data_IF_381968795618
#
_entry.id   IF_381968795618
#
_cell.length_a   1.000
_cell.length_b   1.000
_cell.length_c   1.000
_cell.angle_alpha   90.00
_cell.angle_beta   90.00
_cell.angle_gamma   90.00
#
_symmetry.space_group_name_H-M   'P 1'
#
loop_
_entity.id
_entity.type
_entity.pdbx_description
1 polymer ?
#
# COMPACT_ATOMS: atom_id res chain seq x y z
N UNK A 1 41.42 29.91 9.39
CA UNK A 1 40.16 30.66 8.86
C UNK A 1 39.76 30.13 7.07
N UNK A 2 41.20 30.69 6.12
CA UNK A 2 41.04 30.54 5.04
C UNK A 2 40.79 29.12 4.51
N UNK A 3 41.61 28.14 4.79
CA UNK A 3 41.45 26.41 4.96
C UNK A 3 40.17 25.95 5.14
N UNK A 4 39.43 26.30 6.11
CA UNK A 4 38.14 26.28 6.56
C UNK A 4 37.11 26.23 5.45
N UNK A 5 37.30 27.99 5.00
CA UNK A 5 35.93 28.11 3.96
C UNK A 5 36.24 27.31 2.46
N UNK A 6 37.50 26.90 2.33
CA UNK A 6 37.74 26.16 1.00
C UNK A 6 37.67 24.95 1.47
N UNK A 7 37.10 23.96 2.06
CA UNK A 7 36.43 22.67 2.54
C UNK A 7 35.41 22.90 2.34
N UNK A 8 34.55 23.92 3.34
CA UNK A 8 32.98 24.05 3.03
C UNK A 8 32.34 23.83 1.34
N UNK A 9 33.35 25.06 0.85
CA UNK A 9 32.67 24.78 -0.75
C UNK A 9 33.02 23.75 -1.16
N UNK A 10 34.20 23.33 -0.83
CA UNK A 10 34.26 21.95 -1.57
C UNK A 10 33.15 20.45 -1.32
N UNK A 11 32.74 20.63 -0.03
CA UNK A 11 31.47 19.61 0.58
C UNK A 11 30.02 19.93 -0.20
N UNK A 12 30.19 21.47 -0.69
CA UNK A 12 28.57 21.93 -1.29
C UNK A 12 28.67 21.19 -2.58
N UNK A 13 30.03 21.18 -3.55
CA UNK A 13 30.20 20.81 -4.68
C UNK A 13 29.88 19.40 -5.05
N UNK A 14 30.10 18.70 -4.05
CA UNK A 14 29.85 17.29 -4.38
C UNK A 14 28.37 16.82 -3.96
N UNK A 15 27.51 17.40 -3.90
CA UNK A 15 26.31 17.42 -3.04
C UNK A 15 24.76 17.24 -4.49
N UNK A 16 26.22 17.06 -5.67
CA UNK A 16 25.16 17.97 -7.19
C UNK A 16 24.33 16.19 -7.70
N UNK A 17 24.89 15.15 -6.78
CA UNK A 17 24.52 14.15 -7.07
C UNK A 17 23.31 13.42 -6.33
N UNK A 18 22.37 14.37 -5.62
CA UNK A 18 21.31 14.00 -5.22
C UNK A 18 19.85 14.03 -6.11
N UNK A 19 20.03 14.48 -7.17
CA UNK A 19 18.88 15.11 -8.10
C UNK A 19 19.05 14.46 -9.34
N UNK A 20 19.67 12.69 -9.79
CA UNK A 20 19.58 12.10 -10.60
C UNK A 20 17.78 11.62 -10.27
N UNK A 21 17.03 12.43 -10.46
CA UNK A 21 15.74 11.61 -10.90
C UNK A 21 16.28 10.50 -12.07
N UNK A 22 15.56 9.36 -11.09
CA UNK A 22 15.77 8.11 -12.53
C UNK A 22 14.28 8.19 -13.20
N UNK A 23 14.99 9.05 -14.27
CA UNK A 23 13.91 9.22 -15.46
C UNK A 23 13.78 7.92 -16.33
N UNK A 24 13.47 6.61 -15.58
CA UNK A 24 13.28 5.24 -16.26
C UNK A 24 11.73 5.38 -16.25
N UNK A 25 10.80 5.84 -16.59
CA UNK A 25 9.46 6.12 -16.48
C UNK A 25 8.71 4.57 -16.79
N UNK A 26 8.10 4.21 -15.59
CA UNK A 26 7.60 2.90 -15.21
C UNK A 26 6.82 2.47 -16.43
N UNK A 27 7.32 1.55 -17.52
CA UNK A 27 6.26 1.16 -18.49
C UNK A 27 5.61 0.05 -17.94
N UNK A 28 3.88 0.46 -17.98
CA UNK A 28 3.00 -0.09 -17.59
C UNK A 28 2.25 -0.87 -18.92
N UNK A 29 1.50 -1.68 -18.71
CA UNK A 29 0.93 -2.36 -19.86
C UNK A 29 -0.09 -2.85 -18.76
N UNK A 30 -1.50 -3.17 -19.96
CA UNK A 30 -2.88 -3.76 -19.72
C UNK A 30 -3.78 -4.87 -20.08
N UNK A 31 -4.34 -5.47 -19.89
CA UNK A 31 -5.17 -6.30 -20.27
C UNK A 31 -6.41 -5.38 -20.89
N UNK A 32 -7.21 -5.92 -22.00
CA UNK A 32 -8.56 -5.70 -22.39
C UNK A 32 -9.16 -5.53 -21.21
N UNK A 33 -10.05 -4.15 -20.61
CA UNK A 33 -10.96 -4.19 -19.40
C UNK A 33 -11.96 -5.10 -19.63
N UNK A 34 -12.72 -5.17 -20.89
CA UNK A 34 -13.76 -5.99 -21.24
C UNK A 34 -13.31 -7.76 -21.02
N UNK A 35 -12.21 -8.28 -21.16
CA UNK A 35 -11.68 -9.31 -20.76
C UNK A 35 -11.43 -9.57 -19.08
N UNK A 36 -11.23 -8.37 -18.47
CA UNK A 36 -10.96 -8.59 -16.76
C UNK A 36 -12.31 -8.90 -16.20
N UNK A 37 -11.47 -10.05 -15.21
CA UNK A 37 -13.04 -10.66 -14.32
C UNK A 37 -12.22 -10.22 -12.97
N UNK A 38 -12.70 -9.27 -12.10
CA UNK A 38 -12.35 -8.64 -10.87
C UNK A 38 -12.98 -9.95 -10.05
N UNK A 39 -11.54 -10.05 -8.82
CA UNK A 39 -12.33 -10.88 -7.41
C UNK A 39 -13.69 -11.23 -7.09
N UNK A 40 -14.54 -11.59 -6.63
CA UNK A 40 -15.63 -11.68 -5.23
C UNK A 40 -15.41 -10.47 -4.55
N UNK A 41 -16.46 -9.59 -4.35
CA UNK A 41 -16.31 -8.66 -3.07
C UNK A 41 -15.71 -9.08 -2.00
N UNK A 42 -15.73 -8.38 -1.23
CA UNK A 42 -15.34 -8.78 0.11
C UNK A 42 -16.37 -8.96 1.20
N UNK A 43 -16.44 -10.04 1.66
CA UNK A 43 -17.65 -10.02 2.38
C UNK A 43 -17.02 -9.99 3.90
N UNK A 44 -17.66 -8.75 4.76
CA UNK A 44 -16.78 -8.41 5.78
C UNK A 44 -17.55 -9.13 7.10
N UNK A 45 -18.23 -9.66 6.76
CA UNK A 45 -18.91 -10.94 8.07
C UNK A 45 -18.32 -11.54 8.42
N UNK A 46 -17.13 -11.89 7.36
CA UNK A 46 -16.16 -13.18 7.72
C UNK A 46 -14.78 -12.44 8.22
N UNK A 47 -13.85 -13.11 8.71
CA UNK A 47 -12.80 -12.80 9.66
C UNK A 47 -11.73 -12.64 8.31
N UNK A 48 -12.11 -13.94 7.38
CA UNK A 48 -10.90 -13.80 6.37
C UNK A 48 -11.20 -12.89 5.31
N UNK A 49 -11.59 -11.61 4.96
CA UNK A 49 -11.47 -10.14 4.60
C UNK A 49 -10.86 -9.34 5.60
N UNK A 50 -9.91 -9.36 6.73
CA UNK A 50 -9.65 -8.40 7.31
C UNK A 50 -8.06 -9.34 7.75
N UNK A 51 -7.24 -8.04 7.29
CA UNK A 51 -5.71 -8.64 7.31
C UNK A 51 -5.92 -8.50 8.51
N UNK A 52 -6.28 -7.32 9.96
CA UNK A 52 -6.31 -7.27 11.17
C UNK A 52 -7.84 -7.18 11.73
N UNK A 53 -8.26 -7.90 12.71
CA UNK A 53 -9.27 -7.65 13.21
C UNK A 53 -9.45 -8.35 14.99
N UNK A 54 -9.97 -7.82 15.86
CA UNK A 54 -9.77 -8.15 17.13
C UNK A 54 -10.42 -9.58 17.41
N UNK A 55 -11.13 -10.47 17.02
CA UNK A 55 -11.25 -11.81 16.49
C UNK A 55 -10.25 -12.71 16.06
N UNK A 56 -8.94 -11.93 15.09
CA UNK A 56 -8.41 -12.64 14.41
C UNK A 56 -6.85 -12.64 14.89
N UNK A 57 -6.10 -13.92 14.90
CA UNK A 57 -4.69 -13.52 15.59
C UNK A 57 -3.62 -13.01 14.47
N UNK A 58 -2.99 -11.85 14.39
CA UNK A 58 -2.27 -11.63 13.84
C UNK A 58 -0.78 -11.24 14.16
N UNK A 59 -0.11 -11.96 13.95
CA UNK A 59 1.33 -12.52 15.08
C UNK A 59 2.43 -11.44 14.53
N UNK A 60 2.25 -11.15 13.51
CA UNK A 60 3.29 -9.52 12.62
C UNK A 60 3.15 -8.70 14.06
N UNK A 61 1.41 -8.05 14.63
CA UNK A 61 1.46 -7.15 15.09
C UNK A 61 1.91 -7.34 16.86
N UNK A 62 2.45 -9.06 17.42
CA UNK A 62 2.28 -9.10 18.57
C UNK A 62 4.02 -8.23 19.06
N UNK A 63 4.84 -7.74 18.28
CA UNK A 63 5.70 -7.02 19.18
C UNK A 63 5.60 -5.86 19.16
N UNK A 64 3.96 -4.82 18.55
CA UNK A 64 3.69 -3.71 18.99
C UNK A 64 2.95 -3.41 19.90
N UNK A 65 2.45 -4.47 20.78
CA UNK A 65 1.66 -4.46 21.48
C UNK A 65 2.37 -4.45 22.79
N UNK A 66 1.87 -3.02 23.59
CA UNK A 66 2.73 -2.53 24.87
C UNK A 66 2.18 -3.16 26.13
N UNK A 67 1.29 -3.88 26.20
CA UNK A 67 0.33 -4.94 27.67
C UNK A 67 -0.47 -3.47 28.11
N UNK A 68 -0.43 -2.27 27.94
CA UNK A 68 -1.30 -1.68 28.34
C UNK A 68 -2.35 -1.90 28.08
N UNK A 69 -3.69 -1.55 28.92
CA UNK A 69 -5.02 -1.87 28.31
C UNK A 69 -5.41 -0.78 27.76
N UNK A 70 -6.42 -1.40 26.26
CA UNK A 70 -7.03 -0.69 25.29
C UNK A 70 -7.98 0.87 25.68
N UNK A 71 -7.94 1.68 25.27
CA UNK A 71 -9.16 2.16 24.71
C UNK A 71 -10.25 2.07 24.30
N UNK A 72 -11.55 2.10 25.20
CA UNK A 72 -12.90 1.72 24.33
C UNK A 72 -13.31 2.25 23.21
N UNK A 73 -12.40 1.99 22.01
CA UNK A 73 -12.55 2.75 20.69
C UNK A 73 -12.17 1.84 19.47
N UNK A 74 -12.62 2.21 18.60
CA UNK A 74 -12.42 0.87 17.58
C UNK A 74 -11.43 2.23 16.37
N UNK A 75 -10.53 1.40 15.65
CA UNK A 75 -9.57 2.15 14.68
C UNK A 75 -9.51 1.35 13.30
N UNK A 76 -10.39 1.76 12.53
CA UNK A 76 -10.48 1.64 11.10
C UNK A 76 -9.35 1.77 10.15
N UNK A 77 -8.36 1.19 9.79
CA UNK A 77 -6.99 1.47 9.58
C UNK A 77 -7.35 1.14 7.91
N UNK A 78 -7.46 1.92 6.64
CA UNK A 78 -7.08 2.02 5.29
C UNK A 78 -5.58 2.18 5.10
N UNK A 79 -5.14 0.71 4.12
CA UNK A 79 -4.02 0.87 3.77
C UNK A 79 -3.74 1.28 2.11
N UNK A 80 -2.80 2.08 2.32
CA UNK A 80 -2.66 2.68 0.71
C UNK A 80 -2.43 1.67 -0.42
N UNK A 81 -2.50 2.15 -1.49
CA UNK A 81 -2.51 1.18 -2.85
C UNK A 81 -1.42 0.40 -3.09
N UNK A 82 -1.00 -0.84 -2.75
CA UNK A 82 -0.16 -1.53 -2.84
C UNK A 82 0.04 -2.41 -4.14
N UNK A 83 -1.04 -2.16 -4.93
CA UNK A 83 -1.31 -2.61 -6.47
C UNK A 83 -0.49 -1.83 -7.39
N UNK A 84 1.03 -2.10 -7.53
CA UNK A 84 1.73 -0.82 -8.25
C UNK A 84 2.80 -1.83 -8.97
N UNK A 85 3.05 -2.82 -8.86
CA UNK A 85 3.70 -3.83 -10.25
C UNK A 85 3.93 -3.56 -11.21
N UNK A 86 4.41 -3.18 -11.70
CA UNK A 86 4.29 -2.84 -13.47
C UNK A 86 4.74 -3.90 -14.47
N UNK A 87 4.80 -5.42 -14.09
CA UNK A 87 4.72 -6.45 -14.53
C UNK A 87 3.40 -7.40 -14.65
N UNK A 88 2.76 -6.72 -13.63
CA UNK A 88 0.82 -6.94 -13.55
C UNK A 88 0.32 -6.28 -14.17
N UNK A 89 -0.64 -6.74 -15.48
CA UNK A 89 -1.41 -6.35 -15.99
C UNK A 89 -2.87 -6.54 -15.93
N UNK A 90 -3.40 -6.90 -14.44
CA UNK A 90 -4.68 -6.86 -13.90
C UNK A 90 -5.17 -5.65 -13.71
N UNK A 91 -6.70 -5.14 -13.25
CA UNK A 91 -6.95 -3.65 -13.64
C UNK A 91 -7.14 -3.52 -12.06
N UNK A 92 -8.01 -5.04 -11.18
CA UNK A 92 -7.88 -4.67 -10.09
C UNK A 92 -6.69 -5.95 -9.53
N UNK A 93 -6.19 -5.42 -7.86
CA UNK A 93 -5.57 -6.72 -7.23
C UNK A 93 -6.77 -7.83 -6.98
N UNK A 94 -7.05 -8.86 -6.65
CA UNK A 94 -7.46 -10.04 -6.10
C UNK A 94 -7.61 -9.82 -4.67
N UNK A 95 -8.10 -9.88 -4.06
CA UNK A 95 -8.41 -9.66 -2.24
C UNK A 95 -8.41 -11.14 -1.61
N UNK A 96 -8.44 -12.16 -2.27
CA UNK A 96 -8.15 -13.52 -1.81
C UNK A 96 -6.93 -13.90 -2.43
N UNK A 97 -5.77 -13.39 -3.48
CA UNK A 97 -4.81 -13.46 -3.77
C UNK A 97 -3.77 -13.47 -2.52
N UNK A 98 -3.02 -14.78 -1.99
CA UNK A 98 -2.38 -15.09 -0.97
C UNK A 98 -1.01 -14.07 -0.90
N UNK A 99 -0.24 -13.63 -2.27
CA UNK A 99 0.28 -12.64 -2.08
C UNK A 99 0.37 -11.33 -1.98
N UNK A 100 -0.95 -11.16 -2.74
CA UNK A 100 -1.19 -9.87 -1.97
C UNK A 100 -1.35 -9.50 -0.68
N UNK A 101 -2.36 -10.60 -0.07
CA UNK A 101 -2.07 -10.79 1.17
C UNK A 101 -1.41 -10.63 2.29
N UNK A 102 -0.01 -11.34 1.63
CA UNK A 102 1.17 -11.40 2.90
C UNK A 102 1.70 -10.28 2.82
N UNK A 103 1.58 -9.60 1.42
CA UNK A 103 2.33 -8.03 1.30
C UNK A 103 1.83 -6.71 1.60
N UNK A 104 0.40 -7.17 2.04
CA UNK A 104 -0.82 -5.98 2.57
C UNK A 104 -0.15 -6.54 4.41
N UNK A 105 0.34 -7.58 4.89
CA UNK A 105 0.53 -7.98 6.27
C UNK A 105 1.91 -7.76 6.57
N UNK A 106 2.79 -7.81 5.34
CA UNK A 106 3.81 -7.64 5.69
C UNK A 106 4.72 -5.95 5.48
N UNK A 107 3.90 -5.43 5.10
CA UNK A 107 4.11 -4.03 4.65
C UNK A 107 3.13 -3.13 5.23
N UNK A 108 2.53 -2.55 5.11
CA UNK A 108 1.28 -1.62 5.74
C UNK A 108 0.74 -1.80 7.38
N UNK A 109 0.58 -3.30 6.99
CA UNK A 109 0.37 -3.56 8.89
C UNK A 109 1.16 -3.39 9.75
N UNK A 110 2.49 -3.94 9.31
CA UNK A 110 3.64 -3.87 10.30
C UNK A 110 4.28 -2.28 9.92
N UNK A 111 3.85 -1.62 9.27
CA UNK A 111 4.71 -0.49 8.99
C UNK A 111 3.76 0.82 9.32
N UNK A 112 2.81 0.85 8.96
CA UNK A 112 1.50 1.55 9.31
C UNK A 112 0.41 1.92 10.14
N UNK A 113 -0.57 0.43 10.42
CA UNK A 113 -1.18 0.17 11.46
C UNK A 113 -0.93 -0.22 12.52
N UNK A 114 0.37 -0.85 12.52
CA UNK A 114 0.76 -1.06 14.05
C UNK A 114 1.37 -0.13 14.89
N UNK A 115 1.34 1.20 14.59
CA UNK A 115 0.65 2.46 15.75
C UNK A 115 -0.18 2.70 15.81
N UNK A 116 -1.20 1.77 15.84
CA UNK A 116 -2.66 1.43 16.38
C UNK A 116 -3.03 0.45 17.45
N UNK A 117 -1.99 -0.46 17.32
CA UNK A 117 -2.01 -1.71 17.62
C UNK A 117 -2.40 -2.11 19.37
N UNK A 118 -1.96 -0.88 20.35
CA UNK A 118 -2.02 -0.47 21.33
C UNK A 118 -3.09 -0.19 21.79
N UNK A 119 -3.32 0.82 20.59
CA UNK A 119 -4.79 2.05 20.91
C UNK A 119 -5.83 1.67 21.40
N UNK A 120 -6.37 0.32 20.49
CA UNK A 120 -7.78 0.42 20.65
C UNK A 120 -7.69 -1.36 19.69
N UNK A 121 -9.18 -1.21 19.92
CA UNK A 121 -9.56 -1.92 18.51
C UNK A 121 -9.33 -2.01 17.23
N UNK A 122 -8.26 -2.65 16.84
CA UNK A 122 -8.03 -2.34 15.44
C UNK A 122 -8.74 -3.35 14.21
N UNK A 123 -9.25 -2.64 12.83
CA UNK A 123 -9.97 -3.31 12.04
C UNK A 123 -9.13 -2.45 10.98
N UNK A 124 -8.44 -3.65 10.08
CA UNK A 124 -7.50 -3.59 8.84
C UNK A 124 -8.31 -4.25 7.49
N UNK A 125 -8.99 -3.73 6.69
CA UNK A 125 -9.68 -4.87 5.85
C UNK A 125 -8.97 -4.86 4.33
N UNK A 126 -9.44 -5.94 4.12
CA UNK A 126 -8.67 -6.41 2.61
C UNK A 126 -10.10 -6.02 1.95
N UNK A 127 -9.43 -5.00 0.86
CA UNK A 127 -10.37 -4.17 0.19
C UNK A 127 -9.50 -4.10 -1.68
N UNK A 128 -10.39 -4.32 -2.53
CA UNK A 128 -10.05 -4.27 -3.75
C UNK A 128 -9.54 -2.99 -4.01
N UNK A 129 -7.49 -3.30 -4.33
CA UNK A 129 -7.20 -1.91 -4.59
C UNK A 129 -6.59 -2.09 -6.48
N UNK A 130 -7.24 -0.42 -7.31
CA UNK A 130 -7.14 -0.64 -8.53
C UNK A 130 -5.52 -0.12 -8.74
N UNK A 131 -4.73 -1.13 -9.81
CA UNK A 131 -3.99 -0.45 -10.29
C UNK A 131 -2.77 0.61 -10.60
N UNK A 132 -2.28 1.38 -10.01
CA UNK A 132 -1.83 2.74 -9.10
C UNK A 132 -1.83 3.08 -11.06
N UNK A 133 -1.64 2.29 -11.70
CA UNK A 133 -1.53 2.85 -13.37
C UNK A 133 -2.43 3.58 -13.90
N UNK A 134 -4.06 3.64 -13.06
CA UNK A 134 -5.33 4.14 -13.59
C UNK A 134 -5.17 5.66 -13.47
N UNK A 135 -4.40 6.06 -12.67
CA UNK A 135 -4.31 7.47 -12.40
C UNK A 135 -3.13 8.41 -13.29
N UNK A 136 -2.83 7.62 -14.68
CA UNK A 136 -2.80 7.79 -16.23
C UNK A 136 -3.17 7.88 -17.17
N UNK A 137 -3.36 9.23 -17.42
CA UNK A 137 -4.29 9.51 -18.94
C UNK A 137 -4.61 8.55 -19.42
N UNK A 138 -3.20 7.58 -20.15
CA UNK A 138 -3.14 6.87 -20.95
C UNK A 138 -4.20 5.95 -21.13
N UNK A 139 -4.84 5.27 -19.60
CA UNK A 139 -5.21 3.89 -19.05
C UNK A 139 -6.56 4.41 -18.72
N UNK A 140 -6.67 6.38 -17.85
CA UNK A 140 -7.81 6.25 -17.39
C UNK A 140 -9.22 6.17 -18.41
N UNK A 141 -9.20 5.99 -19.54
CA UNK A 141 -10.07 6.21 -20.73
C UNK A 141 -10.18 4.70 -21.27
N UNK A 142 -9.61 3.68 -21.19
CA UNK A 142 -9.21 3.04 -21.55
C UNK A 142 -9.44 1.27 -20.12
N UNK A 143 -10.25 1.70 -19.07
CA UNK A 143 -10.44 0.88 -18.08
C UNK A 143 -10.64 1.01 -17.09
N UNK A 144 -9.32 2.05 -16.63
CA UNK A 144 -9.01 2.89 -15.95
C UNK A 144 -10.08 3.47 -14.76
N UNK A 145 -10.84 3.95 -14.92
CA UNK A 145 -12.12 4.77 -14.50
C UNK A 145 -13.24 3.80 -14.07
N UNK A 146 -13.51 2.95 -14.37
CA UNK A 146 -14.35 1.19 -13.97
C UNK A 146 -13.25 0.57 -13.11
N UNK A 147 -12.37 0.24 -13.26
CA UNK A 147 -11.38 0.01 -12.31
C UNK A 147 -11.54 0.49 -11.17
N UNK A 148 -10.90 1.80 -10.90
CA UNK A 148 -11.02 3.02 -10.01
C UNK A 148 -12.60 2.99 -9.36
N UNK A 149 -13.72 3.10 -9.62
CA UNK A 149 -15.10 2.76 -8.99
C UNK A 149 -15.40 1.62 -8.40
N UNK A 150 -14.35 0.64 -9.27
CA UNK A 150 -14.73 -0.49 -8.83
C UNK A 150 -14.12 -0.89 -7.31
N UNK A 151 -12.94 -0.04 -6.99
CA UNK A 151 -11.87 -0.33 -5.88
C UNK A 151 -12.51 0.68 -4.57
N UNK A 152 -13.02 1.48 -5.09
CA UNK A 152 -13.19 2.46 -4.09
C UNK A 152 -14.83 3.50 -4.36
#
# INVERSE_FOLDING_TARGET
MRHCFLVIIFLCFSSCGLLSEFNNSSEYSSEEYESFKPSDPPNYDKLDSWAVHPLKENKELNSFINGNEKLNINVFFIHPTLFWDNKNTSWNSDIYDPKMRDFVNSSSVIYQASAWASVGDLYVPHYRQAHIRVFRESFWLNGGEQAYELAY
#
